data_IF_779467284737
#
_entry.id   IF_779467284737
#
_cell.length_a   1.000
_cell.length_b   1.000
_cell.length_c   1.000
_cell.angle_alpha   90.00
_cell.angle_beta   90.00
_cell.angle_gamma   90.00
#
_symmetry.space_group_name_H-M   'P 1'
#
loop_
_entity.id
_entity.type
_entity.pdbx_description
1 polymer ?
#
# COMPACT_ATOMS: atom_id res chain seq x y z
N UNK A 1 -7.91 -3.09 -0.89
CA UNK A 1 -8.92 -1.98 -1.37
C UNK A 1 -9.64 -2.32 -3.12
N UNK A 2 -8.92 -3.23 -3.88
CA UNK A 2 -8.74 -3.50 -5.05
C UNK A 2 -10.67 -3.94 -5.58
N UNK A 3 -11.10 -4.66 -4.87
CA UNK A 3 -12.60 -5.25 -4.58
C UNK A 3 -13.96 -3.94 -4.22
N UNK A 4 -13.09 -3.36 -3.00
CA UNK A 4 -14.42 -1.78 -3.12
C UNK A 4 -14.43 -1.44 -4.07
N UNK A 5 -13.03 -1.09 -5.39
CA UNK A 5 -12.78 -0.16 -6.35
C UNK A 5 -13.70 -1.11 -6.76
N UNK A 6 -13.67 -1.96 -7.79
CA UNK A 6 -14.67 -2.87 -8.63
C UNK A 6 -15.98 -2.73 -8.86
N UNK A 7 -16.34 -3.13 -6.98
CA UNK A 7 -18.07 -3.10 -6.68
C UNK A 7 -18.29 -1.56 -6.63
N UNK A 8 -17.43 -0.56 -6.45
CA UNK A 8 -17.87 1.06 -6.64
C UNK A 8 -18.12 0.91 -8.37
N UNK A 9 -17.53 0.39 -8.72
CA UNK A 9 -17.53 0.83 -10.39
C UNK A 9 -18.82 0.33 -10.76
N UNK A 10 -19.01 -1.53 -10.62
CA UNK A 10 -20.24 -2.05 -10.98
C UNK A 10 -21.38 -1.56 -10.52
N UNK A 11 -21.56 -0.75 -9.24
CA UNK A 11 -22.76 -0.15 -8.77
C UNK A 11 -22.85 0.84 -9.52
N UNK A 12 -21.73 1.47 -9.70
CA UNK A 12 -21.89 2.73 -10.43
C UNK A 12 -22.44 3.00 -12.24
N UNK A 13 -22.23 1.57 -12.37
CA UNK A 13 -22.92 1.28 -13.82
C UNK A 13 -24.25 0.63 -13.75
N UNK A 14 -24.85 0.58 -12.46
CA UNK A 14 -26.02 -0.01 -12.46
C UNK A 14 -26.20 -2.00 -12.16
N UNK A 15 -24.71 -2.36 -12.66
CA UNK A 15 -24.60 -3.73 -12.18
C UNK A 15 -24.56 -4.34 -10.94
N UNK A 16 -26.03 -4.03 -10.18
CA UNK A 16 -25.59 -4.14 -8.54
C UNK A 16 -25.50 -5.87 -7.79
N UNK A 17 -25.30 -6.44 -8.55
CA UNK A 17 -25.06 -8.54 -8.82
C UNK A 17 -23.58 -8.32 -8.61
N UNK A 18 -23.06 -7.94 -9.57
CA UNK A 18 -21.52 -7.87 -9.85
C UNK A 18 -20.70 -6.97 -8.69
N UNK A 19 -21.52 -5.79 -8.06
CA UNK A 19 -21.31 -4.90 -7.29
C UNK A 19 -20.83 -6.13 -5.80
N UNK A 20 -22.56 -6.54 -5.50
CA UNK A 20 -22.45 -7.49 -4.74
C UNK A 20 -21.69 -8.35 -4.35
N UNK A 21 -21.05 -9.14 -5.48
CA UNK A 21 -20.11 -10.19 -5.53
C UNK A 21 -18.84 -9.48 -4.99
N UNK A 22 -18.50 -8.42 -5.84
CA UNK A 22 -16.94 -7.58 -5.14
C UNK A 22 -17.27 -6.99 -3.87
N UNK A 23 -18.34 -7.03 -3.35
CA UNK A 23 -18.14 -6.52 -2.31
C UNK A 23 -17.91 -7.34 -1.07
N UNK A 24 -18.55 -8.44 -1.23
CA UNK A 24 -18.56 -9.13 -0.35
C UNK A 24 -16.93 -10.66 -0.39
N UNK A 25 -16.68 -10.16 -1.55
CA UNK A 25 -15.03 -10.82 -1.61
C UNK A 25 -14.08 -9.57 -1.07
N UNK A 26 -14.51 -8.07 -0.75
CA UNK A 26 -13.75 -7.51 0.15
C UNK A 26 -13.83 -8.03 1.42
N UNK A 27 -15.03 -8.05 1.91
CA UNK A 27 -15.42 -8.21 3.12
C UNK A 27 -14.78 -9.98 3.44
N UNK A 28 -14.60 -10.63 3.29
CA UNK A 28 -13.70 -11.77 2.82
C UNK A 28 -12.70 -11.73 3.68
N UNK A 29 -11.69 -10.31 2.51
CA UNK A 29 -10.67 -10.45 2.74
C UNK A 29 -9.89 -9.89 3.81
N UNK A 30 -11.14 -8.74 4.44
CA UNK A 30 -10.90 -7.93 5.75
C UNK A 30 -11.33 -9.19 6.98
N UNK A 31 -11.79 -9.66 6.51
CA UNK A 31 -12.28 -10.90 7.88
C UNK A 31 -11.48 -11.76 7.91
N UNK A 32 -10.42 -12.15 6.96
CA UNK A 32 -9.61 -13.10 6.62
C UNK A 32 -8.30 -12.76 6.97
N UNK A 33 -7.54 -12.42 5.69
CA UNK A 33 -6.14 -12.01 6.10
C UNK A 33 -5.75 -10.68 6.49
N UNK A 34 -6.47 -9.38 6.16
CA UNK A 34 -6.40 -8.22 6.63
C UNK A 34 -6.37 -8.34 7.88
N UNK A 35 -7.30 -8.59 8.80
CA UNK A 35 -7.49 -8.93 9.70
C UNK A 35 -6.39 -9.28 10.38
N UNK A 36 -5.85 -10.13 10.11
CA UNK A 36 -4.55 -11.24 11.11
C UNK A 36 -3.43 -10.46 10.90
N UNK A 37 -3.31 -10.09 9.45
CA UNK A 37 -1.84 -9.13 8.77
C UNK A 37 -1.82 -8.00 9.33
N UNK A 38 -2.78 -7.02 9.46
CA UNK A 38 -2.77 -5.65 9.42
C UNK A 38 -3.78 -5.16 10.58
N UNK A 39 -4.41 -6.17 11.44
CA UNK A 39 -5.10 -5.59 12.55
C UNK A 39 -6.34 -4.54 11.81
N UNK A 40 -6.42 -4.65 10.55
CA UNK A 40 -7.85 -3.85 9.91
C UNK A 40 -8.76 -4.63 10.29
N UNK A 41 -10.12 -3.41 10.39
CA UNK A 41 -11.40 -3.39 10.67
C UNK A 41 -12.32 -3.20 9.46
N UNK A 42 -13.69 -4.04 9.27
CA UNK A 42 -14.10 -3.71 7.77
C UNK A 42 -14.48 -2.85 8.33
N UNK A 43 -14.28 -2.01 7.10
CA UNK A 43 -14.93 -0.12 6.63
C UNK A 43 -16.62 -0.71 6.94
N UNK A 44 -16.78 0.96 7.93
CA UNK A 44 -18.23 0.53 8.24
C UNK A 44 -18.99 0.92 6.18
N UNK A 45 -18.60 1.62 5.78
CA UNK A 45 -19.19 2.00 4.55
C UNK A 45 -19.17 0.74 3.70
N UNK A 46 -18.44 -0.37 3.67
CA UNK A 46 -18.42 -1.36 3.37
C UNK A 46 -19.54 -2.48 3.67
N UNK A 47 -20.04 -2.50 4.76
CA UNK A 47 -20.82 -3.49 5.39
C UNK A 47 -22.35 -2.82 4.63
N UNK A 48 -22.63 -1.67 4.59
CA UNK A 48 -23.32 -0.35 4.03
C UNK A 48 -23.64 -0.66 2.54
N UNK A 49 -22.45 -0.63 2.05
CA UNK A 49 -22.73 -1.13 0.44
C UNK A 49 -22.96 -2.42 -0.15
N UNK A 50 -22.80 -3.35 0.75
CA UNK A 50 -22.50 -5.21 0.99
C UNK A 50 -24.41 -4.99 1.29
N UNK A 51 -25.10 -4.27 2.08
CA UNK A 51 -26.26 -4.86 2.35
C UNK A 51 -27.15 -4.42 1.16
N UNK A 52 -26.65 -3.04 0.90
CA UNK A 52 -27.42 -2.05 -0.09
C UNK A 52 -27.55 -2.85 -1.56
N UNK A 53 -26.61 -2.89 -1.92
CA UNK A 53 -26.31 -4.40 -3.19
C UNK A 53 -26.89 -5.47 -3.25
N UNK A 54 -27.32 -5.93 -1.86
CA UNK A 54 -27.74 -7.39 -1.98
C UNK A 54 -29.55 -7.09 -1.95
N UNK A 55 -29.94 -6.12 -1.51
CA UNK A 55 -31.15 -5.92 -1.76
C UNK A 55 -31.50 -4.96 -3.15
N UNK A 56 -30.82 -4.08 -3.80
CA UNK A 56 -30.56 -3.75 -5.07
C UNK A 56 -30.55 -5.11 -6.34
N UNK A 57 -30.06 -6.00 -6.11
CA UNK A 57 -29.95 -7.42 -6.67
C UNK A 57 -30.88 -8.54 -6.30
N UNK A 58 -32.36 -7.65 -5.86
CA UNK A 58 -33.21 -8.64 -5.34
C UNK A 58 -32.70 -10.02 -4.31
N UNK A 59 -31.61 -9.79 -4.00
CA UNK A 59 -30.83 -11.50 -3.04
C UNK A 59 -31.51 -11.15 -1.78
N UNK A 60 -32.84 -10.89 -0.88
CA UNK A 60 -33.02 -10.30 0.09
C UNK A 60 -32.87 -11.44 0.87
N UNK A 61 -32.36 -12.51 1.21
CA UNK A 61 -31.80 -13.63 2.42
C UNK A 61 -30.57 -13.11 2.48
N UNK A 62 -29.72 -12.43 1.66
CA UNK A 62 -28.00 -12.36 1.67
C UNK A 62 -28.61 -10.70 2.60
N UNK A 63 -28.86 -9.86 2.34
CA UNK A 63 -28.92 -8.40 3.02
C UNK A 63 -29.99 -8.69 4.15
N UNK A 64 -31.02 -9.72 4.47
CA UNK A 64 -30.79 -9.75 6.15
C UNK A 64 -30.11 -10.45 6.71
N UNK A 65 -29.26 -11.51 5.86
CA UNK A 65 -27.94 -11.99 6.92
C UNK A 65 -26.77 -11.06 7.11
N UNK A 66 -26.81 -10.12 6.43
CA UNK A 66 -25.33 -9.27 6.81
C UNK A 66 -26.13 -8.00 7.08
N UNK A 67 -27.31 -7.45 7.38
CA UNK A 67 -28.12 -6.48 8.25
C UNK A 67 -28.16 -6.83 9.43
N UNK A 68 -28.13 -8.61 9.92
CA UNK A 68 -28.18 -9.08 11.25
C UNK A 68 -26.72 -9.23 11.44
N UNK A 69 -25.93 -9.79 11.13
CA UNK A 69 -24.40 -10.43 11.13
C UNK A 69 -23.99 -8.52 11.80
N UNK A 70 -23.82 -7.61 11.09
CA UNK A 70 -23.34 -5.75 11.11
C UNK A 70 -24.21 -5.37 12.29
N UNK A 71 -25.49 -5.67 12.93
CA UNK A 71 -26.37 -5.27 13.18
C UNK A 71 -26.30 -3.84 12.85
N UNK A 72 -26.55 -3.58 11.52
CA UNK A 72 -27.66 -2.19 10.85
C UNK A 72 -28.28 -2.03 10.67
N UNK A 73 -29.31 -0.72 10.52
CA UNK A 73 -30.38 -0.70 10.08
C UNK A 73 -30.22 -0.43 8.68
N UNK A 74 -30.99 -0.22 7.93
CA UNK A 74 -30.94 -0.28 6.47
C UNK A 74 -32.19 0.33 5.77
N UNK A 75 -32.17 1.56 5.36
CA UNK A 75 -33.34 2.03 4.75
C UNK A 75 -33.00 1.98 3.19
N UNK A 76 -33.99 1.67 2.39
CA UNK A 76 -33.60 1.41 0.76
C UNK A 76 -33.73 2.87 0.04
N UNK A 77 -32.71 3.10 -0.51
CA UNK A 77 -32.25 4.80 -0.76
C UNK A 77 -33.52 5.45 -1.76
N UNK A 78 -34.17 6.47 -1.83
CA UNK A 78 -34.60 7.06 -2.05
C UNK A 78 -34.64 6.72 -4.00
N UNK A 79 -36.31 6.66 -4.64
CA UNK A 79 -35.31 6.17 -6.06
C UNK A 79 -35.03 7.78 -6.64
N UNK A 80 -34.66 7.31 -7.72
CA UNK A 80 -34.00 8.66 -9.05
C UNK A 80 -32.78 9.24 -7.75
N UNK A 81 -32.14 8.73 -6.45
CA UNK A 81 -31.54 9.80 -5.52
C UNK A 81 -30.13 9.33 -6.28
N UNK A 82 -29.05 10.10 -6.20
CA UNK A 82 -27.83 10.05 -7.19
C UNK A 82 -26.61 10.07 -5.77
N UNK A 83 -25.80 9.07 -5.86
CA UNK A 83 -24.57 9.12 -5.16
C UNK A 83 -23.08 9.81 -5.73
N UNK A 84 -22.86 10.13 -4.33
CA UNK A 84 -21.00 10.64 -4.82
C UNK A 84 -20.40 9.92 -3.52
N UNK A 85 -19.45 8.95 -4.45
CA UNK A 85 -18.34 8.13 -3.58
C UNK A 85 -17.20 8.83 -3.25
N UNK A 86 -16.94 9.46 -2.24
CA UNK A 86 -15.65 10.28 -1.99
C UNK A 86 -14.23 9.10 -1.73
N UNK A 87 -13.34 8.90 -2.32
CA UNK A 87 -11.86 8.41 -2.39
C UNK A 87 -11.04 9.50 -1.60
N UNK A 88 -10.58 8.97 -0.57
CA UNK A 88 -9.45 10.20 0.13
C UNK A 88 -8.44 9.25 0.38
N UNK A 89 -7.27 9.74 -0.74
CA UNK A 89 -6.05 9.52 -1.01
C UNK A 89 -5.11 10.38 0.01
N UNK A 90 -4.84 9.37 1.63
CA UNK A 90 -4.02 10.41 2.30
C UNK A 90 -2.66 10.22 2.68
N UNK A 91 -1.73 11.20 1.99
CA UNK A 91 -0.72 11.24 2.68
C UNK A 91 0.11 10.28 0.99
N UNK A 92 1.71 10.32 1.55
CA UNK A 92 2.55 9.41 0.36
C UNK A 92 2.98 8.31 0.75
N UNK A 93 2.50 7.03 0.33
CA UNK A 93 3.60 6.01 1.23
C UNK A 93 5.14 6.04 1.16
N UNK A 94 5.50 4.71 1.82
CA UNK A 94 6.68 4.88 2.29
C UNK A 94 7.93 5.07 0.96
N UNK A 95 8.95 5.71 1.05
CA UNK A 95 10.14 5.49 0.38
C UNK A 95 11.32 4.78 0.26
N UNK A 96 11.53 3.73 -0.99
CA UNK A 96 12.62 2.74 -0.76
C UNK A 96 13.74 3.04 -0.73
N UNK A 97 14.68 2.82 0.24
CA UNK A 97 15.99 3.44 0.78
C UNK A 97 16.78 2.49 0.60
N UNK A 98 17.85 2.62 0.73
CA UNK A 98 19.06 1.92 1.00
C UNK A 98 19.66 1.45 2.47
N UNK A 99 19.94 0.35 2.91
CA UNK A 99 20.96 0.32 3.90
C UNK A 99 22.18 -0.63 3.62
N UNK A 100 23.40 0.26 3.86
CA UNK A 100 24.19 -0.91 3.88
C UNK A 100 24.91 -1.86 4.92
N UNK A 101 25.34 -3.05 4.73
CA UNK A 101 25.82 -4.09 6.26
C UNK A 101 27.14 -4.57 5.72
N UNK A 102 28.11 -4.42 6.76
CA UNK A 102 29.13 -5.25 6.77
C UNK A 102 29.32 -6.34 6.99
N UNK A 103 29.43 -6.92 6.10
CA UNK A 103 29.88 -9.05 6.74
C UNK A 103 30.88 -9.35 6.55
N UNK A 104 31.67 -9.44 7.70
CA UNK A 104 33.22 -10.03 7.99
C UNK A 104 33.42 -12.09 6.64
N UNK A 105 34.06 -12.06 5.59
CA UNK A 105 34.61 -12.89 5.13
C UNK A 105 35.49 -13.71 6.11
N UNK A 106 34.60 -15.21 6.71
CA UNK A 106 35.51 -16.12 7.04
C UNK A 106 35.47 -17.48 6.16
N UNK A 107 36.58 -17.75 5.81
CA UNK A 107 37.18 -19.23 5.03
C UNK A 107 37.03 -20.15 6.29
N UNK A 108 35.68 -21.05 5.32
CA UNK A 108 35.79 -22.30 6.15
C UNK A 108 36.24 -23.47 5.70
N UNK A 109 37.53 -23.20 4.48
CA UNK A 109 38.19 -24.47 3.75
C UNK A 109 37.05 -24.88 2.13
N UNK A 110 37.71 -25.59 1.87
CA UNK A 110 37.18 -26.61 0.73
C UNK A 110 36.55 -25.60 -0.35
N UNK A 111 37.07 -24.32 -0.56
CA UNK A 111 36.24 -23.13 -1.32
C UNK A 111 34.80 -22.58 -0.77
N UNK A 112 34.49 -22.75 0.11
CA UNK A 112 33.88 -22.36 1.08
C UNK A 112 33.66 -21.19 1.95
N UNK A 113 33.21 -19.77 1.88
CA UNK A 113 33.59 -19.11 2.84
C UNK A 113 31.93 -18.62 2.85
N UNK A 114 32.16 -17.98 4.49
CA UNK A 114 30.91 -17.39 5.15
C UNK A 114 30.54 -15.79 5.46
N UNK A 115 29.88 -15.57 4.74
CA UNK A 115 29.43 -13.99 4.75
C UNK A 115 28.52 -13.97 6.50
N UNK A 116 29.67 -13.38 7.54
CA UNK A 116 28.82 -13.39 8.99
C UNK A 116 28.93 -12.11 9.34
N UNK A 117 27.56 -11.34 9.85
CA UNK A 117 27.30 -10.04 10.61
C UNK A 117 27.06 -10.44 11.69
N UNK A 118 27.63 -10.19 12.53
CA UNK A 118 27.56 -10.26 14.46
C UNK A 118 26.70 -9.48 14.88
N UNK A 119 26.41 -8.25 14.40
CA UNK A 119 25.27 -7.23 15.48
C UNK A 119 23.86 -7.58 14.99
N UNK A 120 24.13 -8.34 13.53
CA UNK A 120 22.18 -8.81 13.19
C UNK A 120 22.84 -10.10 13.55
N UNK A 121 23.40 -10.78 13.65
CA UNK A 121 23.32 -12.85 14.16
C UNK A 121 23.43 -13.29 12.78
N UNK A 122 23.38 -12.49 11.65
CA UNK A 122 23.70 -13.47 10.47
C UNK A 122 24.39 -14.08 10.15
N UNK A 123 24.29 -15.53 9.47
CA UNK A 123 25.76 -15.92 8.91
C UNK A 123 25.17 -16.61 7.28
N UNK A 124 25.09 -16.59 5.94
CA UNK A 124 25.41 -16.94 4.96
C UNK A 124 26.70 -17.45 4.42
N UNK A 125 26.12 -19.31 4.03
CA UNK A 125 27.86 -19.75 3.07
C UNK A 125 27.23 -19.25 1.75
N UNK A 126 28.78 -19.29 1.28
CA UNK A 126 28.80 -18.89 -0.13
C UNK A 126 30.03 -20.06 -0.57
N UNK A 127 29.54 -20.92 -1.72
CA UNK A 127 30.76 -21.76 -2.48
C UNK A 127 31.38 -20.42 -3.85
N UNK A 128 32.91 -20.44 -3.42
CA UNK A 128 33.69 -19.71 -4.31
C UNK A 128 34.29 -20.57 -5.38
N UNK A 129 34.37 -21.74 -5.13
CA UNK A 129 35.54 -22.97 -5.30
C UNK A 129 36.56 -22.77 -5.07
N UNK A 130 37.80 -22.34 -6.02
CA UNK A 130 39.26 -22.68 -5.86
C UNK A 130 39.64 -20.68 -5.94
N UNK A 131 38.63 -20.09 -5.89
CA UNK A 131 38.82 -18.54 -6.26
C UNK A 131 39.33 -18.03 -4.86
N UNK A 132 40.32 -17.73 -4.36
CA UNK A 132 40.85 -17.13 -3.13
C UNK A 132 40.44 -15.03 -3.71
N UNK A 133 39.80 -15.04 -2.12
CA UNK A 133 39.27 -13.81 -2.35
C UNK A 133 40.41 -12.53 -1.79
N UNK A 134 41.72 -12.97 -2.10
CA UNK A 134 42.52 -12.05 -1.98
C UNK A 134 42.86 -11.12 -0.52
N UNK A 135 42.52 -12.08 0.39
CA UNK A 135 43.04 -11.02 1.81
C UNK A 135 41.46 -10.07 2.13
N UNK A 136 40.34 -9.99 1.46
CA UNK A 136 39.55 -9.44 1.89
C UNK A 136 39.16 -9.92 3.51
N UNK A 137 38.69 -9.58 4.16
CA UNK A 137 38.90 -9.56 5.57
C UNK A 137 36.73 -9.01 5.95
N UNK A 138 36.59 -8.27 4.98
CA UNK A 138 34.82 -7.30 5.23
C UNK A 138 34.50 -6.69 3.49
N UNK A 139 33.39 -7.15 3.34
CA UNK A 139 32.61 -6.57 2.30
C UNK A 139 31.50 -5.53 2.90
N UNK A 140 31.03 -4.77 2.15
CA UNK A 140 29.77 -3.83 2.22
C UNK A 140 28.64 -4.43 1.15
N UNK A 141 27.16 -4.93 1.95
CA UNK A 141 26.12 -4.87 1.11
C UNK A 141 25.15 -4.52 1.30
N UNK A 142 24.68 -3.79 -0.41
CA UNK A 142 23.42 -3.24 0.41
C UNK A 142 22.15 -3.90 -0.11
N UNK A 143 21.47 -3.71 0.72
CA UNK A 143 19.94 -4.13 0.92
C UNK A 143 18.59 -3.17 0.89
N UNK A 144 17.73 -3.31 0.30
CA UNK A 144 16.34 -2.62 0.04
C UNK A 144 16.14 -2.49 1.50
N UNK A 145 16.07 -1.06 1.79
CA UNK A 145 14.77 -0.57 2.98
C UNK A 145 13.63 -0.24 2.62
N UNK A 146 12.17 0.11 3.52
CA UNK A 146 11.47 1.31 3.38
C UNK A 146 11.74 2.26 4.78
N UNK A 147 11.16 3.75 4.39
CA UNK A 147 11.27 4.30 5.21
C UNK A 147 9.79 5.55 5.06
N UNK A 148 9.59 5.43 6.16
CA UNK A 148 7.98 6.16 6.31
C UNK A 148 8.18 7.20 6.12
N UNK A 149 7.04 7.72 5.74
CA UNK A 149 6.55 9.74 5.17
C UNK A 149 5.41 9.23 6.26
N UNK A 150 5.50 10.17 7.41
CA UNK A 150 4.31 10.53 8.69
C UNK A 150 3.26 11.08 7.66
N UNK A 151 2.02 10.65 8.02
CA UNK A 151 0.56 11.37 7.94
C UNK A 151 0.69 12.82 8.49
N UNK A 152 -0.14 13.57 7.97
CA UNK A 152 0.16 14.78 7.75
C UNK A 152 -1.70 15.02 8.90
N UNK A 153 -2.56 14.12 8.27
CA UNK A 153 -4.11 14.15 8.67
C UNK A 153 -4.07 12.82 9.18
N UNK A 154 -5.07 12.46 10.55
CA UNK A 154 -5.10 11.23 11.16
C UNK A 154 -6.85 10.83 10.46
N UNK A 155 -7.82 11.68 10.84
CA UNK A 155 -8.90 11.42 9.94
C UNK A 155 -9.67 11.90 9.28
N UNK A 156 -10.93 11.89 8.41
CA UNK A 156 -11.36 12.90 7.76
C UNK A 156 -13.21 12.66 7.92
N UNK A 157 -13.87 13.55 7.61
CA UNK A 157 -15.19 13.73 7.54
C UNK A 157 -15.64 14.32 6.72
N UNK A 158 -16.94 13.84 6.10
CA UNK A 158 -17.53 14.53 4.60
C UNK A 158 -18.97 15.33 5.33
N UNK A 159 -19.39 16.77 6.01
CA UNK A 159 -20.52 16.77 6.11
C UNK A 159 -21.29 17.66 5.10
N UNK A 160 -22.28 16.98 4.97
CA UNK A 160 -23.32 17.44 4.01
C UNK A 160 -24.49 17.50 4.56
N UNK A 161 -25.51 18.14 4.08
CA UNK A 161 -27.37 18.91 4.82
C UNK A 161 -27.15 18.37 6.32
N UNK A 162 -26.70 19.12 7.07
CA UNK A 162 -26.22 18.67 8.84
C UNK A 162 -25.82 17.51 8.87
N UNK A 163 -25.78 16.49 7.96
CA UNK A 163 -24.97 14.90 8.74
C UNK A 163 -23.32 14.88 8.57
N UNK A 164 -22.73 14.65 9.53
CA UNK A 164 -21.49 14.50 9.23
C UNK A 164 -21.25 12.74 9.17
N UNK A 165 -20.88 12.54 8.20
CA UNK A 165 -20.42 10.94 7.27
C UNK A 165 -18.35 10.87 7.94
N UNK A 166 -18.17 9.63 8.30
CA UNK A 166 -16.75 9.24 8.77
C UNK A 166 -16.64 8.76 7.26
N UNK A 167 -14.99 9.45 6.83
CA UNK A 167 -14.36 8.63 6.02
C UNK A 167 -13.54 6.76 6.54
N UNK A 168 -14.22 6.02 6.17
CA UNK A 168 -13.23 4.37 6.39
C UNK A 168 -11.90 4.24 5.81
N UNK A 169 -10.89 4.05 7.01
CA UNK A 169 -9.52 3.73 5.99
C UNK A 169 -9.93 2.19 5.32
N UNK A 170 -9.59 1.84 4.03
CA UNK A 170 -9.62 0.52 3.25
C UNK A 170 -8.25 0.39 2.79
N UNK A 171 -7.32 0.88 3.12
CA UNK A 171 -5.79 0.36 2.72
C UNK A 171 -4.74 1.05 3.31
N UNK A 172 -3.82 0.60 3.86
CA UNK A 172 -2.43 1.23 4.13
C UNK A 172 -1.34 0.57 3.82
N UNK A 173 -1.09 1.48 2.29
CA UNK A 173 -0.18 0.94 1.43
C UNK A 173 1.36 0.81 1.93
N UNK A 174 1.22 2.15 3.30
CA UNK A 174 2.54 2.04 4.04
C UNK A 174 2.43 0.51 4.84
N UNK A 175 1.82 0.31 5.73
CA UNK A 175 2.06 -1.27 6.37
C UNK A 175 2.48 -2.18 5.47
N UNK A 176 1.26 -2.54 4.45
CA UNK A 176 1.79 -3.26 3.55
C UNK A 176 3.14 -3.39 2.46
N UNK A 177 3.63 -2.46 2.34
CA UNK A 177 4.83 -2.46 1.92
C UNK A 177 6.33 -2.72 2.88
N UNK A 178 6.30 -2.19 3.85
CA UNK A 178 6.97 -2.61 4.93
C UNK A 178 6.82 -4.31 4.90
N UNK A 179 5.35 -4.95 5.11
CA UNK A 179 5.28 -6.16 5.59
C UNK A 179 5.75 -7.01 4.45
N UNK A 180 5.35 -6.81 3.09
CA UNK A 180 5.89 -7.53 2.00
C UNK A 180 7.35 -7.64 2.21
N UNK A 181 7.99 -5.86 2.22
CA UNK A 181 9.91 -6.16 2.47
C UNK A 181 9.70 -7.39 3.23
N UNK A 182 9.73 -7.31 4.66
CA UNK A 182 9.93 -8.20 5.50
C UNK A 182 9.46 -9.49 4.83
N UNK A 183 8.61 -10.13 4.93
CA UNK A 183 8.49 -11.91 4.29
C UNK A 183 9.39 -11.90 3.19
N UNK A 184 9.67 -10.81 2.23
CA UNK A 184 10.60 -11.43 1.29
C UNK A 184 12.42 -10.86 1.46
N UNK A 185 12.93 -10.73 3.03
CA UNK A 185 14.00 -10.18 3.09
C UNK A 185 14.98 -11.40 3.55
N UNK A 186 14.53 -12.47 3.17
CA UNK A 186 15.52 -13.79 2.90
C UNK A 186 15.89 -13.38 1.82
N UNK A 187 15.08 -13.84 0.81
CA UNK A 187 14.89 -13.60 -0.82
C UNK A 187 16.25 -12.35 -0.94
N UNK A 188 15.48 -11.14 -0.64
CA UNK A 188 16.39 -10.36 -1.21
C UNK A 188 17.64 -10.31 -0.70
N UNK A 189 18.36 -10.48 0.97
CA UNK A 189 20.06 -10.90 1.15
C UNK A 189 20.41 -11.96 0.18
N UNK A 190 19.88 -12.85 0.06
CA UNK A 190 20.09 -14.23 -0.83
C UNK A 190 21.02 -13.25 -2.05
N UNK A 191 20.15 -12.90 -2.97
CA UNK A 191 20.21 -12.25 -3.88
C UNK A 191 21.22 -10.98 -3.98
N UNK A 192 21.63 -10.29 -2.86
CA UNK A 192 22.42 -9.52 -3.00
C UNK A 192 23.58 -9.60 -2.48
N UNK A 193 23.62 -10.66 -1.57
CA UNK A 193 24.56 -11.30 -0.98
C UNK A 193 25.62 -11.94 -2.69
N UNK A 194 25.00 -12.96 -2.94
CA UNK A 194 25.10 -13.73 -3.78
C UNK A 194 25.73 -12.45 -5.16
N UNK A 195 25.21 -11.72 -5.59
CA UNK A 195 25.63 -10.77 -6.64
C UNK A 195 26.89 -10.28 -5.69
N UNK A 196 27.06 -9.72 -4.64
CA UNK A 196 28.04 -9.55 -4.27
C UNK A 196 29.39 -10.50 -4.50
N UNK A 197 29.11 -11.85 -4.10
CA UNK A 197 30.13 -12.95 -3.83
C UNK A 197 30.53 -12.95 -5.71
N UNK A 198 29.57 -13.30 -6.44
CA UNK A 198 30.10 -13.55 -7.93
C UNK A 198 30.66 -11.84 -8.49
N UNK A 199 30.84 -10.50 -7.94
CA UNK A 199 31.54 -9.83 -8.36
C UNK A 199 32.70 -10.04 -7.86
N UNK A 200 32.96 -10.55 -6.44
CA UNK A 200 34.30 -10.66 -5.78
C UNK A 200 35.16 -11.39 -6.66
N UNK A 201 34.28 -13.14 -6.72
CA UNK A 201 35.01 -13.91 -7.72
C UNK A 201 35.70 -13.34 -8.85
N UNK A 202 34.68 -12.78 -9.97
CA UNK A 202 35.04 -12.28 -10.94
C UNK A 202 36.26 -10.88 -10.57
N UNK A 203 36.40 -10.26 -9.67
CA UNK A 203 37.91 -9.67 -8.99
C UNK A 203 38.87 -9.98 -9.02
N UNK A 204 38.89 -11.01 -8.19
CA UNK A 204 39.74 -12.41 -7.97
C UNK A 204 40.28 -12.82 -8.68
N UNK A 205 39.44 -13.54 -10.38
CA UNK A 205 39.91 -13.88 -11.19
C UNK A 205 40.86 -13.11 -12.18
N UNK A 206 40.79 -11.66 -12.41
CA UNK A 206 41.08 -10.63 -13.15
C UNK A 206 42.62 -10.59 -12.51
N UNK A 207 42.59 -10.81 -11.04
CA UNK A 207 43.79 -10.10 -10.21
C UNK A 207 45.25 -11.15 -9.97
N UNK A 208 44.64 -12.42 -10.66
CA UNK A 208 46.03 -12.97 -10.81
C UNK A 208 47.44 -12.93 -11.39
N UNK A 209 47.40 -11.57 -11.86
CA UNK A 209 48.72 -10.80 -12.11
C UNK A 209 49.33 -10.14 -11.36
N UNK A 210 48.26 -9.73 -10.41
CA UNK A 210 48.23 -8.18 -9.72
C UNK A 210 47.55 -8.32 -8.81
N UNK A 211 48.33 -8.66 -7.66
CA UNK A 211 47.51 -8.57 -6.18
C UNK A 211 46.67 -6.84 -5.61
N UNK A 212 47.91 -5.84 -5.79
CA UNK A 212 47.23 -4.42 -5.69
C UNK A 212 46.23 -4.15 -6.75
N UNK A 213 46.15 -4.68 -7.97
CA UNK A 213 44.67 -4.68 -8.62
C UNK A 213 43.80 -5.02 -8.14
N UNK A 214 43.95 -6.58 -7.84
CA UNK A 214 42.86 -7.27 -7.28
C UNK A 214 41.90 -6.81 -5.89
N UNK A 215 42.94 -5.81 -4.94
CA UNK A 215 42.35 -5.18 -4.23
C UNK A 215 41.33 -4.34 -4.53
N UNK A 216 42.13 -3.20 -5.20
CA UNK A 216 41.55 -1.93 -5.95
C UNK A 216 40.03 -2.19 -6.76
N UNK A 217 39.85 -3.04 -7.19
CA UNK A 217 39.14 -3.72 -7.77
C UNK A 217 37.60 -4.43 -7.42
N UNK A 218 37.90 -4.79 -6.03
CA UNK A 218 37.12 -5.32 -5.22
C UNK A 218 37.00 -4.54 -4.14
N UNK A 219 37.09 -3.56 -4.18
CA UNK A 219 37.23 -2.13 -3.11
C UNK A 219 36.13 -1.39 -4.34
N UNK A 220 36.41 -0.95 -5.86
CA UNK A 220 35.23 -0.56 -6.39
C UNK A 220 34.13 -1.10 -7.05
N UNK A 221 33.97 -2.16 -6.84
CA UNK A 221 33.05 -3.21 -6.79
C UNK A 221 32.31 -3.51 -5.59
N UNK A 222 32.94 -3.41 -4.47
CA UNK A 222 31.64 -2.97 -3.54
C UNK A 222 31.22 -1.59 -3.26
N UNK A 223 31.89 -0.43 -3.18
CA UNK A 223 31.29 1.25 -3.88
C UNK A 223 30.26 1.22 -4.64
N UNK A 224 30.25 0.50 -5.61
CA UNK A 224 29.15 0.49 -6.67
C UNK A 224 28.15 -0.30 -6.39
N UNK A 225 28.15 -1.18 -5.45
CA UNK A 225 27.13 -1.90 -5.40
C UNK A 225 25.57 -1.22 -4.75
N UNK A 226 24.49 -0.97 -5.48
CA UNK A 226 23.23 -0.23 -4.99
C UNK A 226 21.64 -1.76 -5.06
N UNK A 227 21.30 -1.26 -3.74
CA UNK A 227 19.88 -2.28 -4.05
C UNK A 227 18.76 -1.47 -4.89
N UNK A 228 17.79 -2.27 -5.78
CA UNK A 228 16.96 -2.32 -6.19
C UNK A 228 15.58 -0.32 -5.52
N UNK A 229 16.02 0.47 -5.56
CA UNK A 229 15.41 1.41 -4.88
C UNK A 229 13.94 2.16 -5.71
N UNK A 230 13.48 1.58 -6.92
CA UNK A 230 12.61 1.88 -7.74
C UNK A 230 11.26 1.62 -7.22
N UNK A 231 10.46 2.92 -6.89
CA UNK A 231 9.26 2.19 -5.74
C UNK A 231 8.23 3.50 -7.12
N UNK A 232 6.78 3.23 -6.45
CA UNK A 232 6.34 4.26 -7.16
C UNK A 232 5.79 5.31 -5.93
N UNK A 233 6.34 6.24 -6.30
CA UNK A 233 6.91 7.23 -5.11
C UNK A 233 5.58 8.37 -5.38
N UNK A 234 4.42 8.05 -6.15
CA UNK A 234 3.43 8.92 -6.31
C UNK A 234 1.80 8.42 -4.87
N UNK A 235 2.04 7.00 -4.91
CA UNK A 235 1.13 5.89 -4.08
C UNK A 235 0.85 6.77 -2.73
N UNK A 236 -0.30 6.57 -2.37
CA UNK A 236 -0.75 7.25 -1.07
C UNK A 236 0.13 6.52 0.20
N UNK A 237 -0.16 6.91 1.10
CA UNK A 237 -0.12 6.32 2.33
C UNK A 237 -1.09 5.11 2.63
N UNK A 238 -2.28 6.22 2.93
CA UNK A 238 -3.73 5.46 3.36
C UNK A 238 -4.73 6.20 2.32
N UNK A 239 -5.44 4.42 1.97
CA UNK A 239 -6.91 5.38 1.22
C UNK A 239 -7.98 5.04 2.38
N UNK A 240 -8.47 5.88 2.40
CA UNK A 240 -10.36 6.08 2.88
C UNK A 240 -11.27 6.16 2.29
N UNK A 241 -12.36 6.03 2.32
CA UNK A 241 -13.85 5.99 1.76
C UNK A 241 -15.05 6.49 2.64
N UNK A 242 -15.95 6.83 1.33
CA UNK A 242 -17.50 7.30 2.40
C UNK A 242 -18.15 7.33 0.92
N UNK A 243 -19.58 7.06 0.97
CA UNK A 243 -20.54 7.21 0.13
C UNK A 243 -21.53 8.19 1.06
N UNK A 244 -21.77 9.28 0.05
CA UNK A 244 -22.91 10.17 0.38
C UNK A 244 -24.00 10.15 -1.12
N UNK A 245 -24.96 10.16 -0.31
CA UNK A 245 -26.57 10.34 -1.15
C UNK A 245 -26.51 11.76 -1.53
N UNK A 246 -26.92 12.35 -2.41
CA UNK A 246 -27.09 13.64 -3.04
C UNK A 246 -28.41 13.82 -4.08
N UNK A 247 -28.81 14.90 -4.22
CA UNK A 247 -29.44 15.51 -4.75
C UNK A 247 -28.94 15.57 -6.25
N UNK A 248 -30.19 14.85 -7.26
CA UNK A 248 -29.80 14.81 -8.64
C UNK A 248 -29.92 15.51 -9.07
N UNK A 249 -28.58 16.12 -10.42
CA UNK A 249 -28.93 17.07 -11.13
C UNK A 249 -28.46 18.93 -10.46
N UNK A 250 -28.39 18.99 -8.75
CA UNK A 250 -27.82 19.65 -8.27
C UNK A 250 -26.17 19.60 -8.04
N UNK A 251 -26.00 20.81 -7.95
CA UNK A 251 -24.88 21.35 -7.27
C UNK A 251 -24.57 20.66 -5.74
N UNK A 252 -24.09 20.14 -5.42
CA UNK A 252 -24.19 19.57 -3.91
C UNK A 252 -22.76 20.08 -3.45
N UNK A 253 -22.88 20.82 -2.73
CA UNK A 253 -21.60 21.56 -2.18
C UNK A 253 -21.16 20.71 -0.03
N UNK A 254 -20.13 19.83 -0.62
CA UNK A 254 -20.18 19.51 0.54
C UNK A 254 -18.74 20.13 1.02
N UNK A 255 -18.96 19.78 2.74
CA UNK A 255 -17.16 19.80 3.73
C UNK A 255 -16.18 18.55 3.94
N UNK A 256 -15.16 18.69 3.08
CA UNK A 256 -14.14 17.65 3.99
C UNK A 256 -13.46 18.14 5.35
N UNK A 257 -13.67 17.47 6.18
CA UNK A 257 -13.08 17.96 7.51
C UNK A 257 -12.32 16.93 7.16
N UNK A 258 -10.82 17.62 7.69
CA UNK A 258 -9.54 16.63 7.81
C UNK A 258 -9.03 16.87 9.13
N UNK A 259 -8.70 15.96 9.90
CA UNK A 259 -7.98 16.00 11.60
C UNK A 259 -6.34 16.34 11.47
N UNK A 260 -5.43 17.25 11.76
CA UNK A 260 -4.43 16.62 11.48
C UNK A 260 -4.07 16.08 12.67
N UNK A 261 -2.30 15.16 12.99
CA UNK A 261 -1.64 14.56 13.95
C UNK A 261 -1.92 15.70 15.12
N UNK A 262 -2.47 17.08 15.00
CA UNK A 262 -2.05 18.16 16.38
C UNK A 262 -3.69 18.03 16.87
N UNK A 263 -4.88 17.73 16.21
CA UNK A 263 -6.59 17.55 16.47
C UNK A 263 -6.51 19.12 15.54
N UNK A 264 -5.91 19.91 14.74
CA UNK A 264 -6.06 20.65 14.02
C UNK A 264 -7.45 20.46 13.07
N UNK A 265 -8.43 20.87 12.98
CA UNK A 265 -9.00 20.72 11.51
C UNK A 265 -9.52 20.99 10.36
N UNK A 266 -8.97 20.90 9.76
CA UNK A 266 -8.75 21.75 8.06
C UNK A 266 -9.96 21.41 7.26
N UNK A 267 -10.52 22.41 6.30
CA UNK A 267 -12.05 22.30 6.36
C UNK A 267 -12.05 22.58 4.61
N UNK A 268 -12.09 21.86 3.90
CA UNK A 268 -12.04 22.41 2.12
C UNK A 268 -13.93 21.74 1.34
N UNK A 269 -14.07 22.70 1.25
CA UNK A 269 -15.33 22.74 0.46
C UNK A 269 -15.23 22.02 -1.14
N UNK A 270 -16.02 21.56 -1.43
CA UNK A 270 -16.22 21.16 -2.94
C UNK A 270 -17.65 21.00 -2.98
N UNK A 271 -17.45 21.01 -4.66
CA UNK A 271 -19.55 20.38 -5.10
C UNK A 271 -18.97 19.37 -5.99
N UNK A 272 -20.39 18.96 -5.72
CA UNK A 272 -20.49 17.36 -6.82
C UNK A 272 -21.69 17.31 -7.34
N UNK A 273 -21.62 17.32 -9.04
CA UNK A 273 -22.61 17.42 -9.51
C UNK A 273 -23.00 15.82 -10.11
N UNK A 274 -23.95 15.45 -9.84
CA UNK A 274 -24.18 13.83 -10.55
C UNK A 274 -25.92 13.62 -11.36
N UNK A 275 -26.09 13.03 -12.04
CA UNK A 275 -27.18 13.01 -13.04
C UNK A 275 -27.95 11.94 -11.97
N UNK A 276 -29.66 12.42 -12.01
CA UNK A 276 -30.64 11.14 -11.79
C UNK A 276 -29.82 9.97 -11.46
N UNK A 277 -30.22 9.14 -10.74
CA UNK A 277 -29.45 7.67 -10.41
C UNK A 277 -27.99 7.67 -10.75
N UNK A 278 -27.21 8.74 -11.07
CA UNK A 278 -25.92 8.53 -11.31
C UNK A 278 -24.97 8.56 -10.12
N UNK A 279 -23.81 7.46 -10.15
CA UNK A 279 -23.02 7.61 -9.36
C UNK A 279 -21.40 8.45 -9.82
N UNK A 280 -21.05 9.39 -9.03
CA UNK A 280 -19.81 10.28 -9.11
C UNK A 280 -18.86 9.83 -7.89
N UNK A 281 -17.07 9.56 -8.91
CA UNK A 281 -16.18 8.79 -8.46
C UNK A 281 -15.33 10.26 -7.86
N UNK A 282 -15.43 10.79 -7.05
CA UNK A 282 -14.60 12.08 -6.24
C UNK A 282 -12.94 11.67 -5.67
N UNK A 283 -12.36 11.13 -6.44
CA UNK A 283 -10.91 11.53 -5.64
C UNK A 283 -10.01 12.49 -5.02
N UNK A 284 -9.80 12.48 -3.72
CA UNK A 284 -9.12 13.34 -3.19
C UNK A 284 -7.31 12.87 -2.74
N UNK A 285 -6.72 13.80 -2.99
CA UNK A 285 -5.50 13.53 -2.92
C UNK A 285 -5.11 14.42 -1.86
N UNK A 286 -4.41 14.46 -0.56
CA UNK A 286 -3.24 15.04 0.12
C UNK A 286 -2.19 14.77 0.36
N UNK A 287 -1.59 15.61 -0.37
CA UNK A 287 0.03 15.10 0.13
C UNK A 287 0.57 15.56 1.42
N UNK A 288 1.68 14.91 2.22
CA UNK A 288 1.97 15.61 3.37
C UNK A 288 3.22 16.28 3.32
N UNK A 289 3.33 17.39 1.97
CA UNK A 289 3.91 18.54 2.04
C UNK A 289 3.73 19.67 0.56
N UNK A 290 2.33 19.40 -0.17
CA UNK A 290 2.31 20.19 -1.19
C UNK A 290 0.38 20.54 -1.17
N UNK A 291 -0.16 21.58 -1.75
CA UNK A 291 -1.40 21.77 -1.73
C UNK A 291 -2.07 20.93 -2.65
N UNK A 292 -3.51 20.53 -1.99
CA UNK A 292 -4.67 19.81 -2.18
C UNK A 292 -4.61 19.13 -4.03
N UNK A 293 -4.67 18.51 -4.52
CA UNK A 293 -5.76 18.02 -5.74
C UNK A 293 -7.36 17.19 -6.08
N UNK A 294 -7.59 17.48 -6.65
CA UNK A 294 -9.10 17.55 -6.61
C UNK A 294 -9.55 17.26 -8.27
N UNK A 295 -9.94 16.05 -8.64
CA UNK A 295 -10.53 15.99 -10.15
C UNK A 295 -12.23 14.67 -9.69
N UNK A 296 -13.00 15.03 -10.27
CA UNK A 296 -14.07 14.24 -10.15
C UNK A 296 -14.05 13.32 -11.54
N UNK A 297 -15.07 11.90 -11.21
CA UNK A 297 -14.95 10.83 -12.44
C UNK A 297 -16.34 10.55 -12.67
N UNK A 298 -17.45 11.07 -14.12
CA UNK A 298 -18.87 10.24 -13.38
C UNK A 298 -18.67 9.18 -14.03
N UNK A 299 -19.08 8.51 -13.83
CA UNK A 299 -19.34 6.74 -14.42
C UNK A 299 -20.85 6.81 -15.04
N UNK A 300 -20.92 6.79 -16.28
CA UNK A 300 -22.54 6.84 -17.12
C UNK A 300 -23.21 5.28 -16.28
N UNK A 301 -23.86 5.45 -16.39
CA UNK A 301 -25.22 3.84 -16.61
C UNK A 301 -25.65 4.06 -17.97
#
# INVERSE_FOLDING_TARGET
FIHILMGIIYDGTGDYNNAFIAYRNALNIYEGSYKDLFKFKVPEQLKHDLVRTADQSGIYDERDRFKNKFKIEYTRPTEGQSQAVVLWNNGLGPIKDEWGINFSIIYTGNGWVSFVNADYGMTFPFYIGDRNLNGLTWIKVVFPKYVERPLLYTSGTISYNNKTIKLGKVEDINAISFKVLEERMLLEFAKSLGRVALKQAAAAQVSKDNEGLGMALSLLASATESADTRNWQTLPHSIYYTRVFVNPDADNEMTLNLTDVHGKVVKHKFKVKSKQKGTVIFPINTMAALPFQMKGYQVNQ
#
